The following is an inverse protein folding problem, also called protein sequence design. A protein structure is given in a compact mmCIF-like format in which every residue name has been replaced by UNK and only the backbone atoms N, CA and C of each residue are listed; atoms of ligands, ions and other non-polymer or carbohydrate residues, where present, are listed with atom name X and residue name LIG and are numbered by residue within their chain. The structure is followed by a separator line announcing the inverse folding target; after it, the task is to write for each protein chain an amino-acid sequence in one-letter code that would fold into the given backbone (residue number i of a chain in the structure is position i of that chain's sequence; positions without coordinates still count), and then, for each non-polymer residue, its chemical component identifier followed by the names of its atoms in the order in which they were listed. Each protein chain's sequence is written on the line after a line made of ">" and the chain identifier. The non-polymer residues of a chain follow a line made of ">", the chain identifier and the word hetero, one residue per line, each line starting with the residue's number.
data_IF_002561665266
#
_entry.id   IF_002561665266
#
_cell.length_a   1.000
_cell.length_b   1.000
_cell.length_c   1.000
_cell.angle_alpha   90.00
_cell.angle_beta   90.00
_cell.angle_gamma   90.00
#
_symmetry.space_group_name_H-M   'P 1'
#
loop_
_entity.id
_entity.type
_entity.pdbx_description
1 polymer ?
#
# COMPACT_ATOMS: atom_id res chain seq x y z
N UNK A 1 36.50 12.07 -31.99
CA UNK A 1 35.99 12.14 -29.87
C UNK A 1 34.94 12.32 -29.54
N UNK A 2 34.49 11.41 -28.62
CA UNK A 2 33.48 11.60 -27.87
C UNK A 2 33.89 12.16 -26.46
N UNK A 3 33.08 13.20 -26.06
CA UNK A 3 32.75 13.97 -25.16
C UNK A 3 32.84 12.99 -23.86
N UNK A 4 33.12 13.75 -22.77
CA UNK A 4 33.16 13.49 -20.84
C UNK A 4 32.11 13.76 -20.16
N UNK A 5 30.74 14.26 -20.90
CA UNK A 5 30.01 14.76 -19.99
C UNK A 5 28.44 14.15 -19.33
N UNK A 6 28.86 12.55 -19.77
CA UNK A 6 27.88 11.61 -19.93
C UNK A 6 27.59 11.06 -18.22
N UNK A 7 28.57 11.22 -17.36
CA UNK A 7 28.39 10.38 -16.34
C UNK A 7 28.87 11.30 -14.71
N UNK A 8 27.87 12.47 -14.97
CA UNK A 8 27.86 13.45 -13.75
C UNK A 8 26.34 13.53 -13.06
N UNK A 9 25.73 13.09 -14.22
CA UNK A 9 24.20 13.18 -14.32
C UNK A 9 23.68 11.80 -13.49
N UNK A 10 24.41 10.95 -13.61
CA UNK A 10 23.82 9.34 -12.75
C UNK A 10 24.34 9.69 -11.16
N UNK A 11 25.28 10.33 -10.76
CA UNK A 11 25.31 10.58 -9.53
C UNK A 11 24.57 11.73 -8.69
N UNK A 12 23.57 12.47 -9.54
CA UNK A 12 22.54 13.24 -9.05
C UNK A 12 21.53 12.52 -8.50
N UNK A 13 20.96 11.68 -9.04
CA UNK A 13 19.92 10.71 -8.72
C UNK A 13 19.78 10.10 -7.13
N UNK A 14 20.32 9.62 -6.35
CA UNK A 14 20.42 9.02 -5.46
C UNK A 14 19.72 10.50 -4.10
N UNK A 15 20.50 11.74 -4.37
CA UNK A 15 20.38 13.05 -3.80
C UNK A 15 18.97 13.58 -4.03
N UNK A 16 18.34 13.66 -5.41
CA UNK A 16 17.34 13.62 -5.62
C UNK A 16 16.05 13.20 -4.86
N UNK A 17 16.39 11.66 -4.76
CA UNK A 17 15.85 10.55 -4.09
C UNK A 17 15.34 10.83 -2.39
N UNK A 18 16.42 11.32 -1.68
CA UNK A 18 16.86 11.96 -0.40
C UNK A 18 15.58 13.34 -0.38
N UNK A 19 15.84 14.32 -1.35
CA UNK A 19 15.77 15.13 -1.68
C UNK A 19 13.63 15.21 -1.17
N UNK A 20 13.20 14.35 -2.45
CA UNK A 20 12.13 13.94 -2.38
C UNK A 20 11.12 13.02 -1.17
N UNK A 21 11.88 12.42 -0.57
CA UNK A 21 11.33 11.87 0.49
C UNK A 21 11.13 12.78 1.58
N UNK A 22 12.65 13.60 1.69
CA UNK A 22 11.94 14.74 2.75
C UNK A 22 10.74 15.28 2.57
N UNK A 23 10.63 15.97 1.27
CA UNK A 23 9.53 16.66 0.87
C UNK A 23 8.21 16.00 1.16
N UNK A 24 8.24 14.83 0.56
CA UNK A 24 6.97 13.60 0.96
C UNK A 24 6.76 13.92 2.17
N UNK A 25 7.74 13.37 3.52
CA UNK A 25 7.52 13.59 4.83
C UNK A 25 7.00 14.81 5.34
N UNK A 26 7.81 15.56 4.79
CA UNK A 26 6.82 17.37 5.25
C UNK A 26 5.34 17.29 4.68
N UNK A 27 5.09 17.46 3.24
CA UNK A 27 4.16 17.24 3.07
C UNK A 27 2.45 16.09 3.74
N UNK A 28 2.95 14.58 4.35
CA UNK A 28 2.24 14.27 5.07
C UNK A 28 2.02 14.66 6.26
N UNK A 29 3.00 15.20 6.88
CA UNK A 29 2.94 16.41 8.26
C UNK A 29 1.86 17.00 8.04
N UNK A 30 2.12 18.35 6.96
CA UNK A 30 1.25 18.99 6.93
C UNK A 30 -0.49 18.84 6.59
N UNK A 31 -0.91 17.57 5.72
CA UNK A 31 -1.60 16.99 5.62
C UNK A 31 -2.46 16.38 6.80
N UNK A 32 -1.32 15.81 8.11
CA UNK A 32 -1.91 15.56 8.76
C UNK A 32 -2.41 16.64 9.91
N UNK A 33 -1.61 17.83 9.87
CA UNK A 33 -2.07 18.88 10.52
C UNK A 33 -3.80 19.76 9.86
N UNK A 34 -3.83 19.60 9.36
CA UNK A 34 -4.82 20.26 8.25
C UNK A 34 -5.75 19.24 8.11
N UNK A 35 -6.04 18.00 8.51
CA UNK A 35 -6.85 16.76 9.17
C UNK A 35 -7.38 17.29 10.18
N UNK A 36 -6.47 17.03 11.18
CA UNK A 36 -6.51 17.86 12.49
C UNK A 36 -7.42 19.19 12.77
N UNK A 37 -6.96 19.89 12.08
CA UNK A 37 -7.83 21.39 12.09
C UNK A 37 -9.14 21.16 11.65
N UNK A 38 -9.49 20.58 10.61
CA UNK A 38 -10.63 20.17 10.23
C UNK A 38 -11.14 19.54 11.30
N UNK A 39 -11.22 18.56 11.73
CA UNK A 39 -11.79 18.00 12.57
C UNK A 39 -12.01 18.54 13.71
N UNK A 40 -11.38 19.59 14.19
CA UNK A 40 -11.16 20.54 15.71
C UNK A 40 -12.55 21.68 15.13
N UNK A 41 -13.00 22.17 13.77
CA UNK A 41 -13.26 23.12 13.21
C UNK A 41 -14.90 22.60 13.00
N UNK A 42 -14.77 20.99 12.96
CA UNK A 42 -16.08 20.28 12.81
C UNK A 42 -16.98 20.40 13.87
N UNK A 43 -15.80 19.91 15.01
CA UNK A 43 -16.05 19.73 16.53
C UNK A 43 -17.14 20.98 17.13
N UNK A 44 -16.12 22.36 16.59
CA UNK A 44 -16.51 23.37 16.93
C UNK A 44 -18.21 23.97 16.13
N UNK A 45 -18.49 23.47 15.16
CA UNK A 45 -19.67 23.79 14.30
C UNK A 45 -20.40 23.43 15.19
N UNK A 46 -20.15 21.36 15.34
CA UNK A 46 -21.49 20.91 16.32
C UNK A 46 -21.76 21.64 17.38
N UNK A 47 -20.74 21.99 17.98
CA UNK A 47 -20.96 22.24 19.32
C UNK A 47 -21.70 23.95 19.03
N UNK A 48 -21.64 24.60 18.11
CA UNK A 48 -22.40 25.71 17.82
C UNK A 48 -23.20 25.20 17.21
N UNK A 49 -23.83 24.53 16.73
CA UNK A 49 -25.35 23.80 15.80
C UNK A 49 -25.88 23.59 17.27
N UNK A 50 -25.28 22.40 18.28
CA UNK A 50 -25.80 22.35 19.37
C UNK A 50 -26.26 23.46 20.61
N UNK A 51 -25.55 24.40 20.34
CA UNK A 51 -25.92 25.94 21.23
C UNK A 51 -26.99 26.66 20.67
N UNK A 52 -26.64 26.70 19.12
CA UNK A 52 -27.90 27.36 18.57
C UNK A 52 -29.49 26.43 18.79
N UNK A 53 -29.30 24.99 18.78
CA UNK A 53 -30.22 24.55 18.71
C UNK A 53 -30.89 24.63 20.51
N UNK A 54 -30.26 24.49 21.16
CA UNK A 54 -30.67 24.90 22.43
C UNK A 54 -31.18 26.49 23.01
N UNK A 55 -31.04 27.15 22.02
CA UNK A 55 -31.20 28.85 22.20
C UNK A 55 -32.62 29.10 21.97
N UNK A 56 -33.52 29.76 22.77
CA UNK A 56 -35.18 29.71 23.06
C UNK A 56 -35.44 30.74 21.72
N UNK A 57 -36.09 30.29 20.79
CA UNK A 57 -36.32 31.17 19.72
C UNK A 57 -36.95 33.02 20.71
N UNK A 58 -36.25 33.19 20.78
CA UNK A 58 -36.48 34.90 21.39
C UNK A 58 -36.27 35.73 20.17
N UNK A 59 -37.23 36.57 19.56
CA UNK A 59 -36.45 37.66 18.87
C UNK A 59 -35.75 38.75 20.08
N UNK A 60 -35.04 39.43 19.33
CA UNK A 60 -35.00 40.99 19.80
C UNK A 60 -34.44 41.70 18.69
N UNK A 61 -35.22 42.87 18.52
CA UNK A 61 -34.41 44.57 18.07
C UNK A 61 -32.69 44.83 18.13
N UNK A 62 -32.24 45.24 17.36
CA UNK A 62 -31.39 45.63 16.89
C UNK A 62 -30.86 46.79 18.17
N UNK A 63 -29.77 47.04 18.94
CA UNK A 63 -29.25 47.88 19.70
C UNK A 63 -28.11 48.17 19.12
N UNK A 64 -27.55 49.44 18.86
CA UNK A 64 -26.40 50.03 18.62
C UNK A 64 -25.34 50.50 19.65
N UNK A 65 -23.87 50.02 18.67
CA UNK A 65 -22.75 50.13 19.39
C UNK A 65 -22.52 50.92 20.04
N UNK A 66 -22.16 50.10 21.79
CA UNK A 66 -21.54 51.01 22.51
C UNK A 66 -20.04 50.86 22.75
N UNK A 67 -19.04 51.60 22.52
CA UNK A 67 -17.33 50.84 22.75
C UNK A 67 -17.32 49.95 23.98
N UNK A 68 -16.95 49.00 23.40
CA UNK A 68 -15.77 47.88 24.17
C UNK A 68 -14.36 48.36 23.91
N UNK A 69 -13.77 48.91 24.90
CA UNK A 69 -12.35 49.53 24.59
C UNK A 69 -11.57 47.69 25.29
N UNK A 70 -11.05 46.94 24.97
CA UNK A 70 -10.26 46.10 25.23
C UNK A 70 -10.61 44.78 25.20
N UNK A 71 -10.10 44.58 23.58
CA UNK A 71 -9.86 43.14 23.29
C UNK A 71 -8.56 43.00 22.50
N UNK A 72 -7.87 42.23 22.39
CA UNK A 72 -6.23 41.97 22.45
C UNK A 72 -5.92 41.87 20.78
N UNK A 73 -4.91 41.90 20.87
CA UNK A 73 -4.03 41.17 19.13
C UNK A 73 -4.94 40.54 18.13
N UNK A 74 -5.67 40.22 18.84
CA UNK A 74 -5.97 38.35 18.40
C UNK A 74 -6.62 38.28 17.28
N UNK A 75 -7.67 39.74 17.86
CA UNK A 75 -9.40 39.75 16.77
C UNK A 75 -8.76 40.60 15.73
N UNK A 76 -7.95 41.34 15.78
CA UNK A 76 -7.54 41.98 14.64
C UNK A 76 -6.89 41.60 13.68
N UNK A 77 -6.19 40.17 13.91
CA UNK A 77 -4.91 39.06 13.62
C UNK A 77 -6.84 38.37 12.56
N UNK A 78 -7.25 38.07 13.46
CA UNK A 78 -8.70 37.18 12.51
C UNK A 78 -9.33 37.95 11.88
N UNK A 79 -9.80 39.35 12.46
CA UNK A 79 -10.67 39.55 11.43
C UNK A 79 -9.92 40.52 10.07
N UNK A 80 -8.21 40.75 9.83
CA UNK A 80 -7.74 40.59 8.71
C UNK A 80 -7.36 38.96 8.37
N UNK A 81 -7.24 38.46 8.63
CA UNK A 81 -7.80 37.07 8.09
C UNK A 81 -8.78 36.66 7.20
N UNK A 82 -10.32 37.11 7.75
CA UNK A 82 -11.15 36.81 7.36
C UNK A 82 -11.53 37.87 6.20
N UNK A 83 -10.94 39.05 6.10
CA UNK A 83 -11.15 40.16 5.24
C UNK A 83 -10.01 39.88 3.91
N UNK A 84 -8.83 39.21 4.17
CA UNK A 84 -8.13 38.50 3.23
C UNK A 84 -8.92 36.93 2.53
N UNK A 85 -9.87 36.51 3.10
CA UNK A 85 -10.44 35.54 2.69
C UNK A 85 -11.48 35.67 2.04
N UNK A 86 -12.26 36.60 2.35
CA UNK A 86 -13.42 37.29 1.73
C UNK A 86 -12.77 37.94 0.37
N UNK A 87 -11.54 38.72 0.31
CA UNK A 87 -11.45 39.17 -1.14
C UNK A 87 -10.42 37.78 -1.94
N UNK A 88 -10.11 36.91 -0.93
CA UNK A 88 -10.02 35.82 -2.27
C UNK A 88 -11.37 35.12 -2.89
N UNK A 89 -11.96 35.09 -1.98
CA UNK A 89 -13.41 34.21 -2.50
C UNK A 89 -14.07 35.28 -3.50
N UNK A 90 -13.91 36.32 -3.61
CA UNK A 90 -14.66 37.75 -4.46
C UNK A 90 -13.72 37.69 -5.38
N UNK A 91 -12.36 37.40 -5.88
CA UNK A 91 -11.26 37.10 -6.32
C UNK A 91 -12.00 36.15 -7.55
N UNK A 92 -12.42 35.00 -6.73
CA UNK A 92 -12.27 33.56 -7.04
C UNK A 92 -13.90 33.77 -8.10
N UNK A 93 -14.96 34.30 -7.62
CA UNK A 93 -16.31 34.48 -7.68
C UNK A 93 -15.87 35.20 -9.09
N UNK A 94 -15.14 36.69 -9.25
CA UNK A 94 -14.80 37.16 -10.87
C UNK A 94 -14.30 36.89 -11.62
N UNK A 95 -13.61 35.62 -11.24
CA UNK A 95 -12.94 34.46 -12.52
C UNK A 95 -13.60 33.46 -12.74
N UNK A 96 -14.61 33.02 -11.73
CA UNK A 96 -15.29 31.30 -12.24
C UNK A 96 -16.49 32.42 -13.38
N UNK A 97 -17.13 34.23 -13.05
CA UNK A 97 -17.81 34.13 -13.72
C UNK A 97 -17.45 34.76 -14.97
N UNK A 98 -16.26 35.20 -15.49
CA UNK A 98 -15.12 34.99 -16.83
C UNK A 98 -15.44 33.62 -17.15
N UNK A 99 -14.99 33.04 -16.44
CA UNK A 99 -14.44 31.67 -17.22
C UNK A 99 -16.07 31.15 -17.52
N UNK A 100 -17.28 31.32 -17.16
CA UNK A 100 -18.48 31.23 -18.01
C UNK A 100 -18.77 32.12 -18.90
N UNK A 101 -18.59 33.08 -18.93
CA UNK A 101 -18.97 34.03 -19.96
C UNK A 101 -18.00 33.58 -21.47
N UNK A 102 -16.33 33.03 -20.84
CA UNK A 102 -16.14 32.41 -22.07
C UNK A 102 -16.21 31.22 -22.69
N UNK A 103 -17.25 30.60 -22.31
CA UNK A 103 -17.71 29.23 -21.84
C UNK A 103 -19.05 29.40 -23.33
N UNK A 104 -20.12 30.32 -22.74
CA UNK A 104 -21.01 30.84 -23.00
C UNK A 104 -20.66 31.40 -24.65
N UNK A 105 -19.65 32.14 -24.73
CA UNK A 105 -19.52 32.83 -25.91
C UNK A 105 -18.75 31.47 -26.90
N UNK A 106 -17.92 30.34 -26.44
CA UNK A 106 -17.60 29.57 -26.90
C UNK A 106 -18.62 28.55 -28.15
N UNK A 107 -19.65 28.71 -26.96
CA UNK A 107 -21.11 27.51 -27.09
C UNK A 107 -21.58 28.39 -28.53
N UNK A 108 -21.72 29.87 -28.47
CA UNK A 108 -22.75 30.68 -29.19
C UNK A 108 -21.73 30.36 -30.61
N UNK A 109 -20.16 30.46 -30.53
CA UNK A 109 -19.64 30.31 -31.82
C UNK A 109 -19.45 29.03 -32.57
N UNK A 110 -20.03 27.83 -31.83
CA UNK A 110 -19.98 26.25 -31.95
C UNK A 110 -21.71 26.12 -32.62
N UNK A 111 -22.35 27.11 -32.02
CA UNK A 111 -23.85 26.70 -32.47
C UNK A 111 -24.25 27.82 -33.67
N UNK A 112 -23.18 28.52 -34.58
CA UNK A 112 -23.47 29.63 -35.47
C UNK A 112 -24.71 30.14 -35.06
N UNK A 113 -24.66 30.37 -34.24
CA UNK A 113 -26.55 31.27 -34.46
C UNK A 113 -26.40 32.60 -33.11
N UNK A 114 -26.20 33.33 -33.72
CA UNK A 114 -25.73 34.54 -32.84
C UNK A 114 -26.94 35.14 -31.67
N UNK A 115 -28.00 34.83 -32.03
CA UNK A 115 -29.29 35.29 -31.44
C UNK A 115 -29.45 33.99 -30.08
N UNK A 116 -28.96 33.05 -30.13
CA UNK A 116 -29.46 31.61 -29.01
C UNK A 116 -28.72 32.18 -27.42
N UNK A 117 -29.78 32.79 -26.84
CA UNK A 117 -29.04 32.56 -25.39
C UNK A 117 -29.33 31.66 -24.62
N UNK A 118 -28.82 30.69 -24.15
CA UNK A 118 -28.26 29.52 -23.35
C UNK A 118 -29.12 29.76 -22.33
N UNK A 119 -29.33 31.31 -21.34
CA UNK A 119 -30.46 30.85 -20.19
C UNK A 119 -32.18 31.05 -20.66
N UNK A 120 -32.67 31.34 -21.98
CA UNK A 120 -33.55 30.58 -22.48
C UNK A 120 -34.04 28.87 -22.53
N UNK A 121 -32.83 28.50 -22.89
CA UNK A 121 -33.00 27.11 -22.32
C UNK A 121 -32.90 26.29 -20.57
N UNK A 122 -32.38 26.96 -19.92
CA UNK A 122 -32.43 26.49 -18.50
C UNK A 122 -34.02 27.11 -18.02
N UNK A 123 -34.27 28.30 -18.25
CA UNK A 123 -35.71 28.81 -17.81
C UNK A 123 -36.83 27.80 -18.67
N UNK A 124 -36.67 27.27 -19.88
CA UNK A 124 -37.79 26.85 -20.84
C UNK A 124 -38.37 25.37 -20.44
N UNK A 125 -38.70 24.89 -19.21
CA UNK A 125 -39.05 23.70 -19.10
C UNK A 125 -40.14 23.16 -19.57
N UNK A 126 -40.61 24.25 -20.65
CA UNK A 126 -41.99 24.31 -21.60
C UNK A 126 -41.75 23.59 -22.81
N UNK A 127 -40.69 24.14 -23.37
CA UNK A 127 -40.60 24.14 -24.59
C UNK A 127 -39.70 22.55 -25.23
N UNK A 128 -39.73 21.82 -24.67
CA UNK A 128 -38.53 20.37 -25.28
C UNK A 128 -39.20 19.49 -25.31
N UNK A 129 -40.84 19.11 -25.45
CA UNK A 129 -41.76 18.69 -25.58
C UNK A 129 -42.11 19.13 -27.25
N UNK A 130 -41.75 20.14 -27.77
CA UNK A 130 -42.44 20.54 -28.99
C UNK A 130 -41.16 20.20 -30.10
N UNK A 131 -39.78 20.84 -29.06
CA UNK A 131 -38.70 20.23 -29.88
C UNK A 131 -38.74 18.86 -30.16
N UNK A 132 -39.04 18.03 -29.28
CA UNK A 132 -39.47 16.73 -29.56
C UNK A 132 -40.24 16.14 -30.86
N UNK A 133 -41.21 16.66 -30.94
CA UNK A 133 -41.88 16.51 -31.95
C UNK A 133 -42.37 16.93 -33.06
N UNK A 134 -41.52 18.27 -33.10
CA UNK A 134 -40.78 18.68 -34.02
C UNK A 134 -39.70 17.62 -34.72
N UNK A 135 -38.52 17.23 -34.04
CA UNK A 135 -37.22 16.06 -34.30
C UNK A 135 -38.19 14.96 -34.81
N UNK A 136 -39.26 14.41 -34.26
CA UNK A 136 -39.92 13.32 -34.57
C UNK A 136 -40.26 13.41 -35.87
N UNK A 137 -41.11 14.62 -36.08
CA UNK A 137 -41.74 15.07 -37.79
C UNK A 137 -40.62 15.15 -38.74
N UNK A 138 -39.75 15.93 -38.16
CA UNK A 138 -38.29 15.78 -39.21
C UNK A 138 -37.80 14.55 -39.91
N UNK A 139 -37.61 14.08 -38.68
CA UNK A 139 -37.29 11.97 -38.93
C UNK A 139 -38.28 11.22 -39.70
N UNK A 140 -38.91 11.71 -39.22
CA UNK A 140 -40.36 10.63 -40.69
C UNK A 140 -40.29 10.99 -41.93
N UNK A 141 -39.97 13.34 -42.01
CA UNK A 141 -40.15 13.42 -43.60
C UNK A 141 -38.74 12.59 -44.32
N UNK A 142 -37.52 12.83 -43.64
CA UNK A 142 -36.64 12.12 -43.94
C UNK A 142 -36.62 10.76 -44.18
N UNK A 143 -37.18 10.33 -43.52
CA UNK A 143 -37.51 8.79 -43.82
C UNK A 143 -38.01 8.37 -45.24
N UNK A 144 -39.31 9.07 -45.34
CA UNK A 144 -39.64 9.44 -46.30
C UNK A 144 -39.40 9.82 -47.99
N UNK A 145 -38.56 10.77 -47.18
CA UNK A 145 -37.54 11.33 -48.53
C UNK A 145 -36.48 9.64 -48.82
N UNK A 146 -36.14 9.62 -47.95
CA UNK A 146 -34.93 8.48 -48.23
C UNK A 146 -35.99 6.79 -48.70
N UNK A 147 -37.10 6.35 -48.66
CA UNK A 147 -37.70 5.56 -49.62
C UNK A 147 -37.90 6.15 -50.82
N UNK A 148 -38.52 7.07 -51.02
CA UNK A 148 -38.79 7.80 -52.38
C UNK A 148 -37.66 7.62 -53.06
N UNK A 149 -36.38 7.89 -52.48
CA UNK A 149 -34.85 7.80 -53.26
C UNK A 149 -34.72 6.25 -53.59
N UNK A 150 -34.67 5.74 -52.43
CA UNK A 150 -34.75 3.93 -52.33
C UNK A 150 -35.77 3.38 -53.65
N UNK A 151 -36.72 3.72 -53.69
CA UNK A 151 -37.38 2.78 -54.67
C UNK A 151 -37.09 3.01 -56.27
N UNK A 152 -35.95 3.40 -56.27
CA UNK A 152 -35.27 3.28 -57.83
C UNK A 152 -34.48 2.43 -58.03
N UNK A 153 -33.81 1.87 -57.26
CA UNK A 153 -32.39 1.20 -57.56
C UNK A 153 -32.65 -0.12 -56.74
N UNK A 154 -33.25 -1.60 -58.07
CA UNK A 154 -33.60 -3.23 -57.20
C UNK A 154 -32.30 -3.30 -57.35
N UNK A 155 -31.05 -2.65 -57.74
CA UNK A 155 -29.92 -3.38 -57.33
C UNK A 155 -29.19 -3.17 -55.61
N UNK A 156 -29.82 -2.41 -54.99
CA UNK A 156 -29.06 -2.55 -53.96
C UNK A 156 -29.76 -3.79 -52.66
N UNK A 157 -30.80 -4.10 -53.18
CA UNK A 157 -31.15 -5.19 -52.20
C UNK A 157 -30.15 -6.26 -51.33
N UNK A 158 -29.30 -6.30 -52.16
CA UNK A 158 -28.54 -7.71 -52.00
C UNK A 158 -26.81 -6.97 -50.89
N UNK A 159 -26.60 -5.69 -51.00
CA UNK A 159 -25.67 -5.37 -50.19
C UNK A 159 -26.37 -4.65 -48.85
N UNK A 160 -27.91 -4.66 -48.75
CA UNK A 160 -28.50 -4.14 -47.87
C UNK A 160 -28.86 -5.64 -47.05
N UNK A 161 -28.67 -6.84 -47.39
CA UNK A 161 -29.04 -7.93 -46.79
C UNK A 161 -27.71 -8.35 -46.38
N UNK A 162 -26.46 -8.22 -46.86
CA UNK A 162 -25.05 -8.16 -46.77
C UNK A 162 -24.62 -7.52 -45.44
N UNK A 163 -25.04 -6.21 -45.73
CA UNK A 163 -24.78 -5.16 -44.70
C UNK A 163 -25.97 -5.67 -42.90
N UNK A 164 -27.01 -6.05 -43.34
CA UNK A 164 -27.89 -6.57 -42.55
C UNK A 164 -27.51 -8.00 -41.66
N UNK A 165 -26.94 -8.65 -42.44
CA UNK A 165 -26.10 -9.91 -41.71
C UNK A 165 -25.09 -9.47 -40.92
N UNK A 166 -23.76 -8.99 -41.49
CA UNK A 166 -22.68 -8.15 -41.01
C UNK A 166 -23.32 -7.39 -39.57
N UNK A 167 -24.58 -6.53 -39.67
CA UNK A 167 -25.16 -6.36 -38.55
C UNK A 167 -25.05 -6.90 -37.38
N UNK A 168 -26.17 -7.73 -37.90
CA UNK A 168 -26.79 -9.02 -37.30
C UNK A 168 -25.54 -9.49 -36.16
N UNK A 169 -24.45 -10.26 -37.14
CA UNK A 169 -23.09 -10.96 -36.60
C UNK A 169 -22.49 -10.21 -35.72
N UNK A 170 -22.35 -8.55 -36.11
CA UNK A 170 -22.28 -7.73 -35.36
C UNK A 170 -22.30 -7.57 -33.71
N UNK A 171 -23.82 -7.86 -33.51
CA UNK A 171 -24.50 -7.72 -32.29
C UNK A 171 -24.82 -9.17 -32.20
N UNK A 172 -24.21 -10.65 -32.17
CA UNK A 172 -24.22 -11.60 -31.43
C UNK A 172 -22.97 -11.61 -31.29
N UNK A 173 -21.77 -10.88 -31.77
CA UNK A 173 -20.52 -10.86 -31.27
C UNK A 173 -20.28 -9.96 -29.78
N UNK A 174 -21.33 -9.15 -29.47
CA UNK A 174 -21.63 -8.41 -28.67
C UNK A 174 -22.00 -8.48 -27.61
N UNK A 175 -22.90 -9.33 -27.66
CA UNK A 175 -23.84 -10.21 -26.88
C UNK A 175 -23.18 -11.38 -26.37
N UNK A 176 -21.99 -11.97 -26.96
CA UNK A 176 -21.40 -12.92 -26.60
C UNK A 176 -20.15 -12.03 -25.71
N UNK A 177 -19.48 -11.10 -25.63
CA UNK A 177 -18.59 -10.37 -25.39
C UNK A 177 -19.01 -9.60 -23.37
N UNK A 178 -20.49 -9.25 -24.25
CA UNK A 178 -21.06 -9.00 -22.83
C UNK A 178 -21.41 -9.71 -21.77
N UNK A 179 -21.59 -10.94 -21.89
CA UNK A 179 -21.72 -12.54 -21.67
C UNK A 179 -20.45 -12.94 -20.71
N UNK A 180 -19.77 -13.00 -21.68
CA UNK A 180 -18.11 -13.48 -21.29
C UNK A 180 -17.99 -12.34 -20.14
N UNK A 181 -17.93 -11.05 -20.36
CA UNK A 181 -17.64 -9.78 -19.46
C UNK A 181 -18.55 -10.21 -18.01
N UNK A 182 -19.34 -10.24 -17.97
CA UNK A 182 -20.61 -10.94 -16.97
C UNK A 182 -19.69 -11.79 -16.16
N UNK A 183 -19.89 -13.26 -16.82
CA UNK A 183 -19.40 -13.94 -16.14
C UNK A 183 -18.26 -14.13 -15.62
N UNK A 184 -17.04 -13.37 -16.37
CA UNK A 184 -15.70 -12.72 -15.96
C UNK A 184 -15.91 -11.66 -14.42
N UNK A 185 -16.98 -10.98 -14.49
CA UNK A 185 -17.43 -10.29 -13.23
C UNK A 185 -17.62 -10.85 -11.82
N UNK A 186 -18.25 -11.87 -12.42
CA UNK A 186 -19.38 -13.11 -11.48
C UNK A 186 -18.33 -13.73 -10.71
N UNK A 187 -17.07 -14.40 -11.40
CA UNK A 187 -15.75 -15.38 -10.70
C UNK A 187 -14.76 -14.33 -10.28
N UNK A 188 -14.82 -12.92 -10.16
CA UNK A 188 -13.78 -11.91 -10.10
C UNK A 188 -14.62 -11.84 -8.97
N UNK A 189 -15.73 -11.61 -8.77
CA UNK A 189 -16.91 -11.06 -7.36
C UNK A 189 -16.88 -12.46 -6.39
N UNK A 190 -16.78 -13.68 -6.77
CA UNK A 190 -16.18 -14.68 -5.74
C UNK A 190 -15.01 -14.70 -5.41
N UNK A 191 -14.28 -14.27 -6.21
CA UNK A 191 -12.67 -14.56 -6.00
C UNK A 191 -12.56 -13.87 -4.85
N UNK A 192 -12.74 -12.66 -5.18
CA UNK A 192 -13.11 -11.04 -4.24
C UNK A 192 -13.57 -11.51 -2.74
N UNK A 193 -14.42 -12.32 -2.77
CA UNK A 193 -15.40 -12.54 -1.43
C UNK A 193 -14.06 -13.67 -0.47
N UNK A 194 -14.01 -14.32 -1.43
CA UNK A 194 -12.83 -15.53 -0.35
C UNK A 194 -11.82 -15.06 -0.10
N UNK A 195 -11.46 -13.92 -1.22
CA UNK A 195 -10.20 -13.27 -0.24
C UNK A 195 -10.19 -12.47 0.45
N UNK A 196 -11.25 -11.94 0.48
CA UNK A 196 -11.61 -11.49 2.14
C UNK A 196 -12.04 -12.03 3.63
N UNK A 197 -12.79 -13.19 3.05
CA UNK A 197 -13.11 -14.27 4.60
C UNK A 197 -11.49 -14.63 4.56
N UNK A 198 -10.76 -15.00 3.57
CA UNK A 198 -9.10 -15.26 4.59
C UNK A 198 -8.90 -14.48 4.87
N UNK A 199 -8.70 -12.99 4.61
CA UNK A 199 -8.11 -11.25 5.37
C UNK A 199 -8.70 -11.61 6.21
N UNK A 200 -9.86 -11.70 6.35
CA UNK A 200 -10.79 -11.68 8.06
C UNK A 200 -10.10 -12.23 8.99
N UNK A 201 -9.86 -14.18 8.62
CA UNK A 201 -9.43 -14.80 9.21
C UNK A 201 -8.02 -14.74 9.46
N UNK A 202 -7.43 -14.11 8.92
CA UNK A 202 -5.95 -13.99 9.32
C UNK A 202 -5.64 -13.09 10.27
N UNK A 203 -6.34 -11.58 10.17
CA UNK A 203 -7.28 -10.16 10.82
C UNK A 203 -6.77 -11.01 12.40
N UNK A 204 -8.38 -12.27 12.21
CA UNK A 204 -8.27 -12.43 13.60
C UNK A 204 -7.60 -13.47 14.65
N UNK A 205 -6.36 -13.96 13.67
CA UNK A 205 -5.90 -14.95 14.21
C UNK A 205 -4.22 -14.29 14.43
N UNK A 206 -4.13 -13.00 13.64
CA UNK A 206 -3.26 -11.79 14.12
C UNK A 206 -3.45 -11.27 15.74
N UNK A 207 -4.86 -10.96 15.71
CA UNK A 207 -5.11 -10.16 17.31
C UNK A 207 -4.88 -11.11 18.08
N UNK A 208 -5.80 -12.68 18.00
CA UNK A 208 -4.95 -13.51 18.82
C UNK A 208 -3.79 -13.71 19.43
N UNK A 209 -2.95 -13.79 18.76
CA UNK A 209 -1.22 -14.05 18.79
C UNK A 209 -0.65 -12.90 19.45
N UNK A 210 -1.48 -11.40 19.21
CA UNK A 210 -0.95 -10.45 19.36
C UNK A 210 -1.42 -10.80 20.76
N UNK A 211 -2.59 -10.90 21.64
CA UNK A 211 -2.81 -11.06 23.01
C UNK A 211 -2.21 -12.30 23.58
N UNK A 212 -2.06 -13.36 22.90
CA UNK A 212 -0.84 -14.46 23.63
C UNK A 212 0.27 -13.85 24.09
N UNK A 213 1.01 -12.78 23.01
CA UNK A 213 1.88 -12.38 22.79
C UNK A 213 2.26 -11.33 24.54
N UNK A 214 1.52 -10.92 24.71
CA UNK A 214 0.91 -10.03 25.83
C UNK A 214 0.79 -10.74 27.16
N UNK A 215 -0.07 -11.27 27.03
CA UNK A 215 0.02 -12.46 27.98
C UNK A 215 1.13 -13.02 28.64
N UNK A 216 1.86 -13.67 27.63
CA UNK A 216 3.51 -13.95 27.77
C UNK A 216 4.15 -13.23 28.60
N UNK A 217 4.54 -11.45 28.01
CA UNK A 217 5.12 -10.89 28.54
C UNK A 217 4.55 -10.26 30.24
N UNK A 218 3.32 -10.26 30.09
CA UNK A 218 2.69 -10.42 31.22
C UNK A 218 3.13 -11.46 32.41
N UNK A 219 3.05 -12.40 32.37
CA UNK A 219 3.29 -13.33 32.96
C UNK A 219 5.39 -13.44 33.45
N UNK A 220 5.91 -12.91 32.27
CA UNK A 220 7.42 -12.86 32.46
C UNK A 220 7.64 -11.52 33.47
N UNK A 221 7.27 -10.83 33.10
CA UNK A 221 7.29 -9.15 33.48
C UNK A 221 6.77 -10.00 35.45
N UNK A 222 6.34 -10.62 35.80
CA UNK A 222 5.66 -10.97 37.17
C UNK A 222 6.92 -12.22 37.93
N UNK A 223 7.04 -12.48 36.68
CA UNK A 223 8.32 -13.83 37.16
C UNK A 223 9.28 -13.01 37.43
N UNK A 224 10.00 -11.76 36.72
CA UNK A 224 11.02 -10.97 36.91
C UNK A 224 10.67 -10.34 38.24
N UNK A 225 9.42 -9.38 38.88
CA UNK A 225 9.15 -8.98 40.15
C UNK A 225 9.21 -10.13 41.33
N UNK A 226 9.15 -11.37 40.64
CA UNK A 226 9.04 -12.43 41.76
C UNK A 226 10.45 -12.62 42.49
N UNK A 227 10.79 -12.76 41.32
CA UNK A 227 12.57 -13.04 41.51
C UNK A 227 13.29 -11.89 42.64
N UNK A 228 12.95 -10.95 41.68
CA UNK A 228 13.44 -9.70 42.61
C UNK A 228 12.99 -9.34 43.90
N UNK A 229 11.44 -9.81 44.36
CA UNK A 229 11.40 -10.15 45.99
C UNK A 229 12.12 -11.09 46.52
N UNK A 230 12.59 -12.09 45.60
CA UNK A 230 13.11 -13.60 46.12
C UNK A 230 14.52 -13.01 46.46
N UNK A 231 14.98 -11.81 45.53
CA UNK A 231 16.41 -11.67 45.84
C UNK A 231 16.02 -10.72 47.05
N UNK A 232 15.78 -9.66 47.44
CA UNK A 232 15.21 -8.94 48.08
C UNK A 232 15.49 -9.56 49.67
N UNK A 233 14.59 -11.01 49.89
CA UNK A 233 14.29 -11.91 50.91
C UNK A 233 15.19 -12.40 51.05
N UNK A 234 15.96 -12.91 50.14
CA UNK A 234 17.84 -13.90 50.15
C UNK A 234 18.63 -12.73 51.02
N UNK A 235 18.84 -11.12 50.45
CA UNK A 235 19.60 -9.99 50.80
C UNK A 235 19.04 -9.88 52.26
N UNK A 236 17.93 -9.48 52.54
CA UNK A 236 17.77 -9.63 54.24
C UNK A 236 17.71 -10.82 54.85
N UNK A 237 17.47 -12.07 54.84
CA UNK A 237 17.99 -13.26 55.34
C UNK A 237 19.66 -13.25 55.61
N UNK A 238 20.25 -12.75 54.53
CA UNK A 238 21.72 -13.05 54.78
C UNK A 238 22.37 -11.39 55.37
N UNK A 239 21.59 -10.57 55.57
CA UNK A 239 22.11 -9.56 56.10
C UNK A 239 21.40 -10.31 58.12
N UNK A 240 20.31 -10.58 58.07
CA UNK A 240 19.98 -11.50 59.42
C UNK A 240 21.13 -12.06 60.02
N UNK A 241 21.80 -13.14 59.02
CA UNK A 241 22.68 -14.13 60.15
C UNK A 241 23.97 -13.70 59.40
N UNK A 242 24.19 -12.54 59.43
CA UNK A 242 25.35 -11.69 59.57
C UNK A 242 25.75 -10.87 60.39
N UNK A 243 24.33 -10.34 61.08
CA UNK A 243 23.90 -9.55 62.40
C UNK A 243 23.65 -10.70 63.41
N UNK A 244 23.53 -11.97 63.76
CA UNK A 244 22.87 -12.81 64.26
C UNK A 244 24.62 -13.57 64.51
N UNK A 245 25.35 -13.46 63.54
CA UNK A 245 26.45 -14.22 63.54
C UNK A 245 27.33 -13.32 65.12
N UNK A 246 26.83 -13.75 66.15
CA UNK A 246 27.98 -13.63 67.40
C UNK A 246 29.10 -14.28 67.06
N UNK A 247 29.94 -14.08 67.63
CA UNK A 247 31.18 -14.63 67.36
C UNK A 247 31.49 -16.14 68.35
N UNK A 248 31.37 -16.66 67.29
CA UNK A 248 31.50 -18.54 67.42
C UNK A 248 32.56 -19.21 68.12
N UNK A 249 32.93 -19.42 69.27
CA UNK A 249 34.04 -19.57 69.59
C UNK A 249 34.69 -20.65 68.60
N UNK A 250 35.84 -20.65 68.69
CA UNK A 250 36.71 -21.88 67.62
C UNK A 250 36.71 -22.80 68.21
N UNK A 251 35.64 -23.68 67.89
CA UNK A 251 35.72 -24.89 68.60
C UNK A 251 36.44 -25.85 67.71
N UNK A 252 37.49 -26.63 68.08
CA UNK A 252 38.15 -27.64 67.48
C UNK A 252 37.25 -29.16 67.74
N UNK A 253 37.94 -29.67 66.57
CA UNK A 253 37.62 -31.40 66.37
C UNK A 253 36.20 -32.32 66.91
N UNK A 254 35.67 -32.68 66.26
CA UNK A 254 36.07 -34.11 66.17
C UNK A 254 34.92 -35.01 64.84
N UNK A 255 35.76 -36.28 64.28
CA UNK A 255 35.16 -37.00 63.64
C UNK A 255 33.99 -37.22 64.20
N UNK A 256 33.17 -37.80 63.51
CA UNK A 256 31.97 -39.11 63.35
C UNK A 256 31.37 -39.36 61.84
N UNK A 257 30.43 -40.01 61.48
CA UNK A 257 30.83 -41.22 60.30
C UNK A 257 29.45 -40.82 59.17
N UNK A 258 29.37 -40.29 58.10
CA UNK A 258 28.51 -40.12 56.92
C UNK A 258 28.19 -41.81 56.58
N UNK A 259 27.14 -42.18 57.13
CA UNK A 259 25.61 -42.25 56.97
C UNK A 259 24.66 -41.30 55.89
N UNK A 260 24.34 -41.81 55.10
CA UNK A 260 22.97 -41.81 54.26
C UNK A 260 23.17 -41.26 53.05
N UNK A 261 22.68 -42.52 52.22
CA UNK A 261 21.88 -42.19 50.63
C UNK A 261 22.03 -41.11 49.76
N UNK A 262 22.06 -41.49 48.59
CA UNK A 262 22.48 -40.89 47.12
C UNK A 262 20.70 -40.01 46.85
N UNK A 263 20.35 -38.84 46.67
CA UNK A 263 19.05 -38.37 45.94
C UNK A 263 19.86 -38.30 44.42
N UNK A 264 18.64 -39.20 43.93
CA UNK A 264 18.35 -39.56 42.44
C UNK A 264 18.89 -38.30 41.51
N UNK A 265 19.37 -38.16 40.36
CA UNK A 265 19.59 -37.11 39.59
C UNK A 265 18.23 -37.26 38.34
N UNK A 266 16.87 -36.16 39.09
CA UNK A 266 16.09 -35.99 37.84
C UNK A 266 16.43 -34.85 37.35
N UNK A 267 17.58 -34.24 37.11
CA UNK A 267 17.71 -33.34 36.03
C UNK A 267 18.33 -33.71 34.53
N UNK A 268 17.16 -34.28 34.03
CA UNK A 268 17.83 -34.70 32.30
C UNK A 268 16.86 -34.65 31.72
N UNK A 269 15.86 -34.22 31.83
CA UNK A 269 14.41 -33.43 31.19
C UNK A 269 14.13 -32.30 30.37
N UNK A 270 15.42 -31.46 30.93
CA UNK A 270 15.02 -29.85 30.72
C UNK A 270 15.97 -28.98 29.67
N UNK A 271 16.56 -30.29 28.73
CA UNK A 271 17.01 -29.32 27.92
C UNK A 271 17.00 -30.31 26.17
N UNK A 272 15.80 -30.97 25.99
CA UNK A 272 15.20 -31.65 24.74
C UNK A 272 14.07 -30.85 24.43
N UNK A 273 13.92 -29.59 25.00
CA UNK A 273 12.66 -28.52 24.36
C UNK A 273 13.30 -27.07 23.44
N UNK A 274 14.71 -27.36 23.73
CA UNK A 274 15.11 -26.13 23.08
C UNK A 274 15.58 -26.38 21.56
N UNK A 275 16.04 -27.51 21.32
CA UNK A 275 16.15 -28.25 19.70
C UNK A 275 14.99 -28.38 19.08
N UNK A 276 13.71 -28.53 19.27
CA UNK A 276 12.13 -28.68 18.82
C UNK A 276 12.21 -26.93 18.52
N UNK A 277 12.01 -25.73 18.97
CA UNK A 277 11.92 -24.35 18.71
C UNK A 277 12.83 -23.76 17.54
N UNK A 278 14.43 -24.27 17.35
CA UNK A 278 15.45 -24.37 16.46
C UNK A 278 14.40 -24.75 14.93
N UNK A 279 13.97 -26.15 15.17
CA UNK A 279 13.34 -26.94 14.28
C UNK A 279 12.41 -26.08 13.52
N UNK A 280 11.60 -25.28 14.43
CA UNK A 280 10.49 -24.65 13.91
C UNK A 280 10.56 -23.29 13.41
N UNK A 281 11.45 -22.42 13.79
CA UNK A 281 11.91 -21.29 13.27
C UNK A 281 12.42 -21.48 11.78
N UNK A 282 13.60 -22.69 11.37
CA UNK A 282 13.45 -23.12 10.13
C UNK A 282 12.53 -23.00 9.31
N UNK A 283 11.77 -23.65 9.79
CA UNK A 283 10.67 -24.70 8.64
C UNK A 283 9.85 -23.34 8.37
N UNK A 284 9.36 -22.14 9.71
CA UNK A 284 8.65 -21.21 8.82
C UNK A 284 9.81 -20.17 8.01
N UNK A 285 10.97 -19.91 8.53
CA UNK A 285 11.66 -19.21 7.36
C UNK A 285 12.22 -19.67 5.85
N UNK A 286 12.12 -21.72 6.23
CA UNK A 286 11.99 -22.51 4.63
C UNK A 286 10.65 -21.88 3.90
N UNK A 287 9.75 -21.73 4.54
CA UNK A 287 8.30 -21.49 4.32
C UNK A 287 8.33 -20.12 3.60
N UNK A 288 8.79 -18.85 4.13
CA UNK A 288 9.09 -18.08 3.23
C UNK A 288 10.15 -17.43 2.44
N UNK A 289 10.64 -18.40 1.66
CA UNK A 289 11.41 -18.14 1.09
C UNK A 289 10.48 -19.14 -0.27
N UNK A 290 10.49 -19.96 -0.17
CA UNK A 290 9.18 -20.52 -0.95
C UNK A 290 7.94 -19.76 -1.83
N UNK A 291 7.67 -19.01 -0.36
CA UNK A 291 6.56 -18.22 -0.82
C UNK A 291 7.10 -16.51 -1.70
N UNK A 292 8.39 -16.63 -1.68
CA UNK A 292 9.26 -15.28 -2.29
C UNK A 292 9.69 -16.00 -3.54
N UNK A 293 9.83 -17.43 -3.84
CA UNK A 293 10.07 -17.51 -5.03
C UNK A 293 8.76 -18.41 -6.15
N UNK A 294 7.75 -18.51 -5.04
CA UNK A 294 6.65 -18.23 -5.58
C UNK A 294 6.02 -17.03 -6.17
N UNK A 295 6.42 -16.01 -5.86
CA UNK A 295 6.44 -14.51 -6.06
C UNK A 295 6.56 -14.51 -7.26
N UNK A 296 7.78 -14.90 -7.31
CA UNK A 296 9.35 -14.64 -8.28
C UNK A 296 8.36 -15.11 -9.65
N UNK A 297 8.10 -16.37 -9.48
CA UNK A 297 7.63 -17.03 -10.60
C UNK A 297 6.06 -16.88 -11.07
N UNK A 298 4.91 -16.14 -10.31
CA UNK A 298 3.75 -15.18 -10.92
C UNK A 298 4.56 -13.86 -10.87
N UNK A 299 5.28 -12.95 -10.81
CA UNK A 299 5.61 -11.79 -11.66
C UNK A 299 6.02 -11.93 -13.18
N UNK A 300 7.22 -13.26 -12.95
CA UNK A 300 7.58 -13.36 -14.52
C UNK A 300 6.41 -14.20 -15.32
N UNK A 301 5.67 -14.26 -14.61
CA UNK A 301 4.20 -14.80 -15.79
C UNK A 301 3.51 -13.40 -16.29
N UNK A 302 3.15 -12.84 -15.58
CA UNK A 302 2.46 -11.57 -15.84
C UNK A 302 3.86 -10.52 -17.03
N UNK A 303 4.92 -10.82 -16.67
CA UNK A 303 5.83 -10.34 -17.71
C UNK A 303 5.62 -10.82 -19.12
N UNK A 304 5.85 -11.77 -19.25
CA UNK A 304 5.48 -13.12 -20.41
C UNK A 304 3.82 -12.38 -21.01
N UNK A 305 2.87 -12.36 -20.11
CA UNK A 305 1.34 -11.76 -21.01
C UNK A 305 1.51 -10.50 -21.09
N UNK A 306 2.58 -9.14 -20.18
CA UNK A 306 2.95 -8.19 -20.91
C UNK A 306 3.49 -8.16 -22.61
N UNK A 307 4.41 -8.39 -22.39
CA UNK A 307 5.23 -9.32 -24.21
C UNK A 307 4.24 -9.80 -24.71
N UNK A 308 3.05 -10.27 -24.73
CA UNK A 308 2.66 -10.55 -25.81
C UNK A 308 1.79 -9.59 -26.01
N UNK A 309 1.27 -8.85 -25.08
CA UNK A 309 0.10 -7.86 -24.97
C UNK A 309 1.18 -6.71 -26.30
N UNK A 310 2.48 -6.50 -25.87
CA UNK A 310 3.59 -5.72 -26.67
C UNK A 310 3.57 -6.34 -28.12
N UNK A 311 3.48 -7.48 -28.70
CA UNK A 311 3.82 -7.96 -29.47
C UNK A 311 2.12 -8.10 -30.27
N UNK A 312 1.36 -7.91 -29.71
CA UNK A 312 0.15 -8.06 -30.30
C UNK A 312 -0.13 -6.25 -30.83
N UNK A 313 -0.26 -5.79 -29.99
CA UNK A 313 0.11 -4.04 -30.18
C UNK A 313 1.38 -3.81 -31.43
N UNK A 314 2.12 -4.55 -31.64
CA UNK A 314 2.66 -3.94 -32.60
C UNK A 314 2.65 -5.02 -33.79
N UNK A 315 2.21 -5.66 -33.74
CA UNK A 315 1.26 -6.22 -35.01
C UNK A 315 0.17 -5.16 -35.66
N UNK A 316 -0.52 -5.27 -34.62
CA UNK A 316 -1.21 -3.72 -34.69
C UNK A 316 -1.05 -2.95 -35.67
N UNK A 317 -0.18 -1.91 -34.69
CA UNK A 317 0.61 -0.65 -35.45
C UNK A 317 1.42 -1.42 -36.88
N UNK A 318 1.94 -2.31 -37.34
CA UNK A 318 2.12 -2.68 -38.82
C UNK A 318 0.97 -2.66 -39.40
N UNK A 319 -0.48 -3.01 -39.55
CA UNK A 319 -1.54 -3.48 -39.98
C UNK A 319 -1.78 -2.25 -40.54
N UNK A 320 -2.10 -1.45 -39.37
CA UNK A 320 -2.37 0.21 -39.63
C UNK A 320 -1.69 0.99 -40.22
N UNK A 321 0.01 0.86 -40.21
CA UNK A 321 0.69 1.39 -41.17
C UNK A 321 0.76 0.66 -42.83
N UNK A 322 0.31 -0.54 -42.91
CA UNK A 322 -0.23 -1.23 -43.64
C UNK A 322 -1.25 -0.54 -44.49
N UNK A 323 -2.44 -0.39 -44.05
CA UNK A 323 -3.43 0.44 -44.26
C UNK A 323 -3.34 1.60 -44.56
N UNK A 324 -2.64 2.16 -44.39
CA UNK A 324 -3.25 4.12 -44.75
C UNK A 324 -3.95 4.57 -43.62
N UNK A 325 -4.24 4.09 -42.17
CA UNK A 325 -4.49 4.76 -41.45
C UNK A 325 -3.92 5.78 -41.23
N UNK A 326 -4.64 6.97 -39.94
CA UNK A 326 -4.21 8.50 -40.21
C UNK A 326 -2.82 8.69 -39.55
N UNK A 327 -2.47 9.17 -40.22
CA UNK A 327 -1.00 9.42 -39.35
C UNK A 327 -0.87 9.55 -37.74
N UNK A 328 -2.50 10.38 -37.10
CA UNK A 328 -1.75 10.59 -35.60
C UNK A 328 -2.42 9.16 -35.26
N UNK A 329 -3.41 8.21 -35.60
CA UNK A 329 -3.38 6.88 -35.01
C UNK A 329 -2.34 6.30 -35.26
N UNK A 330 -1.19 6.14 -36.16
CA UNK A 330 -0.39 5.66 -36.27
C UNK A 330 0.75 6.26 -34.74
N UNK A 331 1.35 7.65 -34.83
CA UNK A 331 1.82 8.16 -34.05
C UNK A 331 1.25 7.90 -32.61
N UNK A 332 -0.18 7.86 -32.03
CA UNK A 332 -0.49 7.72 -31.06
C UNK A 332 -0.22 6.02 -30.27
N UNK A 333 -0.41 5.01 -31.78
CA UNK A 333 0.47 3.87 -31.04
C UNK A 333 1.57 3.29 -31.23
N UNK A 334 2.31 4.44 -31.46
CA UNK A 334 3.50 4.33 -31.83
C UNK A 334 4.03 4.66 -29.85
N UNK A 335 3.80 5.69 -29.84
CA UNK A 335 4.20 6.81 -28.49
C UNK A 335 3.58 5.55 -27.64
N UNK A 336 2.57 4.97 -27.38
CA UNK A 336 2.11 3.80 -26.55
C UNK A 336 2.84 2.92 -26.89
N UNK A 337 3.29 1.83 -27.48
CA UNK A 337 4.18 1.08 -27.72
C UNK A 337 5.75 1.23 -27.13
N UNK A 338 6.26 2.75 -27.07
CA UNK A 338 7.28 2.88 -26.97
C UNK A 338 7.54 3.00 -25.44
N UNK A 339 6.29 3.96 -24.87
CA UNK A 339 5.80 3.95 -23.49
C UNK A 339 5.96 2.48 -22.46
N UNK A 340 4.79 1.51 -23.24
CA UNK A 340 5.08 0.17 -22.80
C UNK A 340 6.36 -0.59 -22.67
N UNK A 341 7.49 -0.61 -23.98
CA UNK A 341 8.70 -0.98 -23.82
C UNK A 341 9.36 -0.23 -22.62
N UNK A 342 9.42 0.78 -22.47
CA UNK A 342 10.16 1.58 -21.38
C UNK A 342 9.83 0.87 -20.01
N UNK A 343 8.29 0.71 -20.33
CA UNK A 343 8.05 0.35 -18.70
C UNK A 343 8.49 -1.32 -18.65
N UNK A 344 8.32 -1.65 -19.31
CA UNK A 344 8.56 -3.44 -19.41
C UNK A 344 10.05 -3.72 -19.48
N UNK A 345 11.00 -2.83 -19.92
CA UNK A 345 12.51 -3.00 -19.68
C UNK A 345 12.78 -2.49 -18.08
N UNK A 346 12.25 -1.39 -17.83
CA UNK A 346 12.18 -0.71 -16.05
C UNK A 346 11.77 -2.02 -15.19
N UNK A 347 10.55 -2.57 -15.53
CA UNK A 347 10.31 -4.33 -14.96
C UNK A 347 11.13 -5.35 -14.46
N UNK A 348 11.37 -5.62 -15.68
CA UNK A 348 12.90 -6.29 -16.12
C UNK A 348 13.81 -6.12 -15.22
N UNK A 349 14.38 -4.84 -15.48
CA UNK A 349 15.64 -4.29 -14.63
C UNK A 349 15.43 -4.50 -12.79
N UNK A 350 14.31 -4.26 -11.99
CA UNK A 350 13.83 -4.60 -11.29
C UNK A 350 13.77 -5.92 -10.79
N UNK A 351 13.17 -6.60 -11.45
CA UNK A 351 13.55 -8.12 -11.57
C UNK A 351 14.57 -8.90 -11.41
N UNK A 352 15.39 -8.21 -12.30
CA UNK A 352 16.96 -8.76 -12.14
C UNK A 352 17.58 -8.73 -10.73
N UNK A 353 17.35 -7.19 -10.03
CA UNK A 353 17.90 -6.72 -8.86
C UNK A 353 17.37 -7.51 -8.01
N UNK A 354 15.93 -8.20 -7.70
CA UNK A 354 15.74 -8.72 -6.87
C UNK A 354 16.00 -10.09 -6.84
N UNK A 355 16.38 -10.46 -7.84
CA UNK A 355 16.37 -12.05 -8.51
C UNK A 355 17.98 -12.05 -7.70
N UNK A 356 19.05 -11.07 -7.83
CA UNK A 356 19.87 -10.79 -7.14
C UNK A 356 20.34 -10.85 -6.07
N UNK A 357 19.68 -9.60 -5.34
CA UNK A 357 19.40 -9.98 -4.00
C UNK A 357 18.67 -10.94 -3.04
N UNK A 358 18.00 -11.92 -3.66
CA UNK A 358 17.61 -13.24 -3.51
C UNK A 358 17.97 -14.53 -3.29
N UNK A 359 19.36 -14.37 -4.00
CA UNK A 359 20.79 -15.19 -4.31
C UNK A 359 21.58 -14.79 -2.95
N UNK A 360 21.67 -13.39 -3.01
CA UNK A 360 22.97 -13.10 -2.01
C UNK A 360 22.12 -13.47 -0.77
N UNK A 361 20.80 -13.06 -0.71
CA UNK A 361 20.11 -13.26 0.63
C UNK A 361 20.15 -15.15 1.28
N UNK A 362 20.26 -16.08 -0.22
CA UNK A 362 20.20 -17.44 -0.02
C UNK A 362 21.48 -17.72 0.31
N UNK A 363 22.58 -16.96 -0.65
CA UNK A 363 24.12 -17.16 0.03
C UNK A 363 24.04 -17.51 1.25
N UNK A 364 24.03 -15.93 2.05
CA UNK A 364 24.10 -15.85 3.18
C UNK A 364 24.01 -16.75 4.40
N UNK A 365 22.43 -17.17 4.77
CA UNK A 365 21.80 -18.10 4.48
C UNK A 365 22.42 -19.79 4.66
N UNK A 366 22.61 -19.95 3.81
CA UNK A 366 23.93 -21.23 3.69
C UNK A 366 25.03 -21.03 4.39
N UNK A 367 25.92 -19.79 4.52
CA UNK A 367 27.00 -19.59 5.08
C UNK A 367 26.73 -19.08 6.58
N UNK A 368 25.33 -18.84 7.48
CA UNK A 368 25.34 -19.18 8.92
C UNK A 368 24.76 -20.75 9.25
N UNK A 369 24.23 -21.37 8.38
CA UNK A 369 23.90 -22.63 8.24
C UNK A 369 25.62 -23.41 8.77
N UNK A 370 26.10 -22.97 7.60
CA UNK A 370 27.61 -23.67 7.71
C UNK A 370 28.07 -23.94 9.39
N UNK A 371 27.85 -22.45 9.55
CA UNK A 371 29.00 -21.76 11.06
C UNK A 371 27.73 -22.29 12.12
N UNK A 372 26.26 -22.57 12.38
CA UNK A 372 25.65 -23.49 13.40
C UNK A 372 26.07 -24.53 13.44
N UNK A 373 26.54 -25.13 11.96
CA UNK A 373 26.93 -26.44 11.95
C UNK A 373 28.22 -26.72 12.26
N UNK A 374 28.85 -25.75 12.13
CA UNK A 374 30.53 -25.60 13.06
C UNK A 374 30.31 -25.43 14.13
N UNK A 375 29.62 -24.48 14.95
CA UNK A 375 29.49 -24.83 16.65
C UNK A 375 28.48 -25.40 17.19
N UNK A 376 27.53 -26.37 16.63
CA UNK A 376 27.20 -27.59 16.73
C UNK A 376 28.20 -29.07 17.17
N UNK A 377 29.13 -28.80 15.94
CA UNK A 377 30.27 -29.71 16.03
C UNK A 377 31.06 -29.79 17.64
N UNK A 378 31.65 -28.44 17.19
CA UNK A 378 32.44 -28.07 18.84
C UNK A 378 31.78 -28.17 19.99
N UNK A 379 30.60 -28.13 20.27
CA UNK A 379 29.83 -28.39 21.25
C UNK A 379 29.87 -30.05 21.74
N UNK A 380 29.26 -30.73 20.71
CA UNK A 380 29.71 -31.71 20.36
C UNK A 380 30.86 -32.85 20.64
N UNK A 381 32.15 -32.14 20.23
CA UNK A 381 32.97 -32.40 20.82
C UNK A 381 33.52 -31.93 22.51
N UNK A 382 33.03 -30.97 23.03
CA UNK A 382 33.23 -30.27 24.28
C UNK A 382 32.32 -31.39 25.69
N UNK A 383 31.23 -32.29 24.76
CA UNK A 383 30.51 -32.81 25.57
C UNK A 383 30.93 -33.77 25.55
N UNK A 384 31.68 -34.85 24.58
CA UNK A 384 32.51 -35.77 24.49
C UNK A 384 34.32 -36.04 25.63
N UNK A 385 34.80 -35.26 25.64
CA UNK A 385 35.51 -34.82 26.09
C UNK A 385 35.08 -34.55 27.84
N UNK A 386 34.99 -35.72 28.71
CA UNK A 386 35.05 -35.97 30.00
C UNK A 386 36.63 -34.99 30.52
N UNK A 387 36.21 -34.22 31.51
CA UNK A 387 37.86 -33.73 32.02
C UNK A 387 38.31 -34.71 33.48
N UNK A 388 38.71 -35.84 32.41
CA UNK A 388 39.74 -36.99 33.69
C UNK A 388 41.33 -35.54 33.40
N UNK A 389 41.41 -34.40 34.57
CA UNK A 389 42.49 -33.89 34.62
C UNK A 389 42.50 -32.45 35.08
N UNK A 390 42.73 -32.23 36.47
CA UNK A 390 42.57 -31.18 37.05
C UNK A 390 43.87 -30.31 36.67
N UNK A 391 43.56 -29.45 35.48
CA UNK A 391 44.53 -28.49 35.10
C UNK A 391 43.65 -27.28 34.53
N UNK A 392 43.57 -26.30 34.74
CA UNK A 392 43.21 -24.89 34.31
C UNK A 392 41.39 -24.80 34.03
N UNK A 393 41.22 -24.69 35.27
CA UNK A 393 39.80 -24.37 35.34
C UNK A 393 39.32 -22.75 34.86
N UNK A 394 40.57 -21.80 34.49
CA UNK A 394 40.62 -20.63 34.17
C UNK A 394 40.00 -20.74 32.24
N UNK A 395 41.09 -21.72 31.99
CA UNK A 395 40.13 -21.92 30.37
C UNK A 395 39.14 -22.30 29.93
N UNK A 396 38.73 -23.06 30.73
CA UNK A 396 37.07 -23.78 30.95
C UNK A 396 36.27 -22.24 31.10
N UNK A 397 36.65 -21.50 31.94
CA UNK A 397 36.03 -20.25 32.25
C UNK A 397 36.27 -19.01 31.04
N UNK A 398 37.26 -19.20 30.69
CA UNK A 398 37.31 -18.44 29.06
C UNK A 398 36.71 -19.09 27.92
N UNK A 399 37.07 -20.62 27.84
CA UNK A 399 35.58 -20.53 26.46
C UNK A 399 34.58 -20.54 26.99
N UNK A 400 33.81 -20.40 28.08
CA UNK A 400 32.00 -20.01 28.12
C UNK A 400 32.15 -18.71 27.61
N UNK A 401 33.10 -17.66 28.52
CA UNK A 401 33.03 -16.40 28.10
C UNK A 401 32.65 -16.15 26.46
N UNK A 402 33.68 -16.69 26.06
CA UNK A 402 33.59 -16.58 24.39
C UNK A 402 32.77 -17.70 23.26
N UNK A 403 31.95 -18.95 24.34
CA UNK A 403 31.26 -18.87 23.83
C UNK A 403 29.66 -18.06 23.75
N UNK A 404 29.60 -17.49 24.78
CA UNK A 404 28.51 -16.89 25.15
C UNK A 404 28.90 -15.27 24.38
N UNK A 405 29.80 -14.75 24.40
CA UNK A 405 30.02 -13.53 23.38
C UNK A 405 29.61 -14.00 22.11
N UNK A 406 29.98 -15.51 21.49
CA UNK A 406 29.45 -15.83 19.90
C UNK A 406 28.16 -15.65 20.12
N UNK A 407 27.39 -16.53 20.92
CA UNK A 407 25.94 -16.68 20.99
C UNK A 407 25.18 -14.97 20.85
N UNK A 408 26.19 -14.23 21.58
CA UNK A 408 25.00 -13.35 22.13
C UNK A 408 25.01 -11.75 20.36
N UNK A 409 26.46 -12.15 19.64
CA UNK A 409 27.05 -11.99 18.29
C UNK A 409 25.32 -12.53 17.57
N UNK A 410 25.77 -13.97 17.25
CA UNK A 410 24.64 -14.40 16.24
C UNK A 410 22.86 -13.92 16.72
N UNK A 411 23.12 -14.29 18.05
CA UNK A 411 21.12 -13.34 18.07
C UNK A 411 21.65 -11.81 17.69
N UNK A 412 22.41 -11.30 18.16
CA UNK A 412 22.02 -9.58 17.39
C UNK A 412 21.78 -9.75 15.70
N UNK A 413 22.93 -10.67 15.25
CA UNK A 413 22.95 -11.15 13.38
C UNK A 413 21.81 -11.51 13.30
N UNK A 414 20.71 -12.35 13.54
CA UNK A 414 19.36 -12.81 13.51
C UNK A 414 18.72 -11.54 14.02
N UNK A 415 18.62 -11.02 14.91
CA UNK A 415 18.25 -9.97 14.97
C UNK A 415 18.23 -8.57 14.23
N UNK A 416 19.41 -8.32 13.56
CA UNK A 416 19.64 -7.87 12.11
C UNK A 416 18.87 -7.79 11.14
N UNK A 417 18.56 -9.19 11.07
CA UNK A 417 18.37 -9.86 9.17
C UNK A 417 16.67 -10.37 9.80
N UNK A 418 15.95 -10.14 10.99
CA UNK A 418 14.68 -10.13 10.90
C UNK A 418 14.34 -8.79 10.53
N UNK A 419 14.79 -7.56 10.97
CA UNK A 419 14.04 -6.11 11.07
C UNK A 419 14.51 -5.95 9.15
N UNK A 420 15.79 -6.48 8.82
CA UNK A 420 15.59 -6.50 7.15
C UNK A 420 14.91 -6.79 6.91
N UNK A 421 14.30 -8.43 6.93
CA UNK A 421 13.57 -8.66 6.39
C UNK A 421 11.69 -8.55 6.56
N UNK A 422 11.46 -7.55 7.54
CA UNK A 422 10.41 -6.99 7.74
C UNK A 422 10.13 -5.50 6.93
N UNK A 423 11.60 -5.00 6.65
CA UNK A 423 11.70 -3.73 6.49
C UNK A 423 11.42 -3.98 4.73
N UNK A 424 11.88 -5.26 4.19
CA UNK A 424 11.57 -5.58 2.21
C UNK A 424 9.88 -6.27 2.24
N UNK A 425 9.58 -6.75 3.38
CA UNK A 425 8.22 -7.02 3.28
C UNK A 425 7.35 -5.64 2.83
N UNK A 426 8.20 -4.72 4.13
CA UNK A 426 6.85 -2.95 3.80
C UNK A 426 7.15 -2.47 2.53
N UNK A 427 8.58 -2.87 2.34
CA UNK A 427 9.02 -1.93 0.81
C UNK A 427 7.89 -2.96 -0.61
N UNK A 428 8.13 -4.30 -0.73
CA UNK A 428 7.69 -5.44 -1.55
C UNK A 428 5.60 -4.88 -1.50
N UNK A 429 5.33 -4.26 -0.18
CA UNK A 429 3.55 -4.22 0.05
C UNK A 429 3.33 -2.64 -0.46
N UNK A 430 4.50 -1.80 -0.20
CA UNK A 430 4.70 -0.33 -0.97
C UNK A 430 4.57 -0.69 -2.36
N UNK A 431 5.23 -1.90 -2.92
CA UNK A 431 5.09 -1.46 -4.32
C UNK A 431 4.44 -1.94 -4.85
N UNK A 432 3.04 -3.28 -4.62
CA UNK A 432 2.28 -3.79 -4.65
C UNK A 432 1.18 -2.55 -4.63
N UNK A 433 0.91 -1.41 -3.79
CA UNK A 433 -0.40 -0.70 -3.70
C UNK A 433 0.17 0.24 -5.26
N UNK A 434 1.29 0.83 -4.88
CA UNK A 434 1.25 1.50 -6.13
C UNK A 434 1.60 0.78 -7.80
N UNK A 435 1.38 -0.28 -8.17
CA UNK A 435 1.19 -0.92 -8.80
C UNK A 435 -0.32 -1.14 -8.97
N UNK A 436 -1.00 -1.41 -8.00
CA UNK A 436 -2.80 -1.38 -7.91
C UNK A 436 -3.09 -0.19 -8.06
N UNK A 437 -2.68 0.90 -7.80
CA UNK A 437 -3.08 2.39 -7.99
C UNK A 437 -2.77 2.62 -9.39
N UNK A 438 -1.53 2.70 -9.88
CA UNK A 438 -0.96 2.59 -11.40
C UNK A 438 -2.26 2.14 -12.66
N UNK A 439 -2.71 0.82 -12.06
CA UNK A 439 -3.93 -0.24 -12.44
C UNK A 439 -4.89 0.45 -12.36
N UNK A 440 -5.20 1.02 -11.42
CA UNK A 440 -6.32 2.03 -11.51
C UNK A 440 -6.71 3.33 -11.88
N UNK A 441 -5.50 3.70 -12.19
CA UNK A 441 -5.33 4.86 -13.10
C UNK A 441 -5.67 4.94 -14.31
N UNK A 442 -4.56 3.77 -14.94
CA UNK A 442 -5.40 3.33 -16.42
C UNK A 442 -6.24 3.14 -17.05
N UNK A 443 -7.09 2.33 -15.94
CA UNK A 443 -8.54 1.58 -16.37
C UNK A 443 -9.20 2.95 -16.20
N UNK A 444 -9.03 3.95 -15.51
CA UNK A 444 -9.97 5.28 -15.51
C UNK A 444 -9.72 6.36 -16.49
N UNK A 445 -7.84 5.90 -17.21
CA UNK A 445 -8.09 7.01 -18.40
C UNK A 445 -8.30 6.30 -19.55
N UNK A 446 -8.61 5.24 -19.50
CA UNK A 446 -8.94 4.26 -20.79
C UNK A 446 -10.66 4.13 -20.71
N UNK A 447 -11.48 4.25 -19.58
CA UNK A 447 -12.89 4.74 -19.49
C UNK A 447 -13.30 5.98 -20.13
N UNK A 448 -12.28 6.88 -19.61
CA UNK A 448 -12.76 8.46 -19.85
C UNK A 448 -12.22 8.31 -22.01
N UNK A 449 -10.98 7.79 -22.25
CA UNK A 449 -10.81 7.52 -23.85
C UNK A 449 -11.90 6.57 -24.66
N UNK A 450 -12.56 5.92 -23.77
CA UNK A 450 -13.89 5.29 -24.32
C UNK A 450 -14.90 5.86 -24.73
N UNK A 451 -15.34 6.62 -23.23
CA UNK A 451 -16.41 7.53 -23.67
C UNK A 451 -16.41 8.69 -24.43
N UNK A 452 -14.80 9.12 -24.24
CA UNK A 452 -15.00 10.56 -25.58
C UNK A 452 -15.10 10.19 -27.13
N UNK A 453 -14.59 8.62 -27.05
CA UNK A 453 -14.71 7.99 -28.56
C UNK A 453 -16.14 7.79 -28.99
N UNK A 454 -16.95 7.42 -28.08
CA UNK A 454 -18.63 6.95 -28.22
C UNK A 454 -19.11 8.66 -28.40
N UNK A 455 -19.08 9.53 -27.97
CA UNK A 455 -19.50 10.82 -27.64
C UNK A 455 -19.57 11.17 -29.28
N UNK A 456 -18.14 11.03 -30.12
CA UNK A 456 -17.67 11.75 -31.17
C UNK A 456 -18.04 11.01 -32.39
N UNK A 457 -18.64 9.94 -32.18
CA UNK A 457 -19.35 8.78 -32.75
C UNK A 457 -20.70 8.95 -33.32
N UNK A 458 -21.54 9.84 -31.94
CA UNK A 458 -23.12 9.43 -32.00
C UNK A 458 -23.25 11.04 -32.59
#
# INVERSE_FOLDING_TARGET
>A
MSGPEAFEEESAAPDRIIELSKANRALRLELNSSQEHTRKLKKELEELKEKQSKMPAASPAIPSPAKIKGAPADEKKMMAHFTKRVGALEASNTKLKAELAKYRQALIKELGDEQWDPQELLDGASNWRGRATQIALLKVQLKEARTKIGERSDAKSDVDVKNKHHLDQMRESLHQKVAELEEQLLVQGDNNSKLRRHNDSLSSRVGYLEKQSADLRNKLKMMVQKAKHDDELISSLRQKESSDALPRPKFSQESMPRTLTPPTPQIAQSQLVSTSGAQEEHASSSQELEECAARIRELEGELDERGEMISALQDKLARANQAGASEHQTKALASEVARLEELLASTKRHNADLSSQLEEAVAQRQQLQLEVNKANAVNAKLMQEKPEGSGDLDDAAQLRIELESAKQQAEARVRALKNELVAKEDEVRLSKQLLEDNKAAYDSALGELVAKMREERG
#
